data_IF_204332879298
#
_entry.id   IF_204332879298
#
_cell.length_a   1.000
_cell.length_b   1.000
_cell.length_c   1.000
_cell.angle_alpha   90.00
_cell.angle_beta   90.00
_cell.angle_gamma   90.00
#
_symmetry.space_group_name_H-M   'P 1'
#
loop_
_entity.id
_entity.type
_entity.pdbx_description
1 polymer ?
#
# COMPACT_ATOMS: atom_id res chain seq x y z
N UNK A 1 4.32 37.90 -31.11
CA UNK A 1 3.62 37.91 -30.69
C UNK A 1 3.16 36.36 -30.71
N UNK A 2 3.84 35.57 -30.12
CA UNK A 2 3.20 34.04 -30.42
C UNK A 2 3.80 33.22 -28.94
N UNK A 3 4.07 33.87 -27.41
CA UNK A 3 4.03 33.56 -25.98
C UNK A 3 2.85 34.09 -25.26
N UNK A 4 2.01 34.13 -25.70
CA UNK A 4 0.60 34.42 -24.68
C UNK A 4 -0.53 33.63 -24.90
N UNK A 5 -0.28 32.86 -25.65
CA UNK A 5 -1.59 31.12 -26.23
C UNK A 5 -1.36 30.13 -24.89
N UNK A 6 -0.37 30.12 -24.58
CA UNK A 6 -0.01 28.66 -23.45
C UNK A 6 -0.14 28.86 -22.27
N UNK A 7 -0.80 29.78 -21.78
CA UNK A 7 -0.72 30.36 -20.25
C UNK A 7 -2.89 30.19 -20.22
N UNK A 8 -3.55 30.41 -20.73
CA UNK A 8 -5.02 30.70 -20.79
C UNK A 8 -5.42 29.13 -21.26
N UNK A 9 -5.05 28.26 -21.90
CA UNK A 9 -6.24 26.61 -22.25
C UNK A 9 -5.20 26.16 -20.87
N UNK A 10 -4.63 26.28 -19.58
CA UNK A 10 -4.26 25.19 -18.65
C UNK A 10 -5.00 25.66 -17.34
N UNK A 11 -5.67 26.75 -17.32
CA UNK A 11 -6.69 26.88 -16.53
C UNK A 11 -7.92 26.40 -16.48
N UNK A 12 -8.40 26.10 -17.75
CA UNK A 12 -9.86 26.07 -18.09
C UNK A 12 -10.40 24.52 -18.00
N UNK A 13 -9.02 23.64 -18.86
CA UNK A 13 -9.18 22.21 -19.09
C UNK A 13 -9.19 21.55 -17.57
N UNK A 14 -8.20 22.20 -16.45
CA UNK A 14 -7.84 21.52 -14.82
C UNK A 14 -9.58 21.66 -14.52
N UNK A 15 -9.98 22.84 -14.71
CA UNK A 15 -11.72 23.25 -13.57
C UNK A 15 -12.46 22.57 -14.34
N UNK A 16 -13.18 21.28 -15.69
CA UNK A 16 -13.65 21.16 -15.87
C UNK A 16 -13.62 19.65 -15.41
N UNK A 17 -12.01 18.83 -15.85
CA UNK A 17 -11.56 17.26 -14.63
C UNK A 17 -11.83 17.65 -13.38
N UNK A 18 -11.66 18.43 -12.61
CA UNK A 18 -11.85 18.90 -11.06
C UNK A 18 -13.70 18.70 -10.83
N UNK A 19 -14.47 19.46 -11.55
CA UNK A 19 -15.68 19.46 -11.60
C UNK A 19 -16.09 18.23 -11.63
N UNK A 20 -15.53 17.20 -12.58
CA UNK A 20 -16.15 16.12 -13.14
C UNK A 20 -15.37 15.21 -11.81
N UNK A 21 -14.92 14.74 -11.11
CA UNK A 21 -14.16 14.05 -9.82
C UNK A 21 -15.56 14.72 -9.08
N UNK A 22 -15.47 15.71 -8.27
CA UNK A 22 -16.20 16.12 -7.51
C UNK A 22 -17.76 15.98 -7.20
N UNK A 23 -18.29 15.65 -8.53
CA UNK A 23 -19.70 15.53 -8.69
C UNK A 23 -20.11 14.13 -8.67
N UNK A 24 -19.22 13.40 -8.77
CA UNK A 24 -19.74 11.65 -8.89
C UNK A 24 -19.77 11.52 -7.33
N UNK A 25 -20.49 10.63 -6.54
CA UNK A 25 -21.00 9.92 -5.19
C UNK A 25 -20.02 8.67 -5.23
N UNK A 26 -20.13 8.81 -3.65
CA UNK A 26 -19.54 7.36 -3.88
C UNK A 26 -19.85 5.76 -4.17
N UNK A 27 -19.05 5.17 -4.89
CA UNK A 27 -19.92 3.80 -5.57
C UNK A 27 -19.86 4.09 -7.36
N UNK A 28 -19.37 5.39 -7.66
CA UNK A 28 -19.46 4.77 -9.07
C UNK A 28 -18.63 4.19 -9.73
N UNK A 29 -18.85 3.27 -10.62
CA UNK A 29 -17.58 2.33 -11.12
C UNK A 29 -16.87 2.96 -12.00
N UNK A 30 -15.43 2.71 -12.04
CA UNK A 30 -14.56 3.25 -12.82
C UNK A 30 -14.93 3.49 -14.32
N UNK A 31 -15.70 2.47 -15.48
CA UNK A 31 -16.28 2.31 -16.19
C UNK A 31 -17.04 3.90 -16.46
N UNK A 32 -17.91 4.07 -15.97
CA UNK A 32 -18.97 5.29 -15.95
C UNK A 32 -18.21 6.69 -15.99
N UNK A 33 -16.84 6.54 -15.16
CA UNK A 33 -16.06 7.70 -15.06
C UNK A 33 -15.31 8.16 -15.93
N UNK A 34 -14.93 7.06 -16.77
CA UNK A 34 -13.73 6.89 -17.79
C UNK A 34 -13.95 7.56 -18.95
N UNK A 35 -15.28 7.45 -19.39
CA UNK A 35 -15.64 7.34 -20.67
C UNK A 35 -15.81 9.38 -20.71
N UNK A 36 -16.26 9.85 -20.18
CA UNK A 36 -16.80 11.42 -20.17
C UNK A 36 -15.58 12.07 -19.60
N UNK A 37 -14.73 11.63 -18.89
CA UNK A 37 -13.28 12.49 -18.77
C UNK A 37 -12.96 12.09 -19.98
N UNK A 38 -12.37 10.87 -20.77
CA UNK A 38 -11.75 11.07 -22.07
C UNK A 38 -12.14 11.99 -23.13
N UNK A 39 -13.66 12.35 -23.18
CA UNK A 39 -14.08 13.12 -23.91
C UNK A 39 -13.48 14.56 -23.81
N UNK A 40 -14.03 14.98 -22.73
CA UNK A 40 -13.49 15.67 -22.03
C UNK A 40 -12.46 16.27 -22.04
N UNK A 41 -11.44 15.28 -22.01
CA UNK A 41 -9.65 15.19 -22.34
C UNK A 41 -9.38 15.41 -23.98
N UNK A 42 -10.05 15.01 -24.76
CA UNK A 42 -10.09 14.79 -25.96
C UNK A 42 -10.21 16.31 -26.69
N UNK A 43 -11.39 16.79 -25.87
CA UNK A 43 -11.65 18.65 -26.40
C UNK A 43 -10.77 19.61 -25.67
N UNK A 44 -9.99 19.29 -24.18
CA UNK A 44 -8.98 20.12 -23.78
C UNK A 44 -7.51 19.72 -24.46
N UNK A 45 -7.67 18.87 -25.28
CA UNK A 45 -6.19 18.74 -25.54
C UNK A 45 -6.15 19.32 -26.93
N UNK A 46 -7.48 20.12 -27.51
CA UNK A 46 -7.31 20.98 -28.77
C UNK A 46 -6.50 19.79 -30.25
N UNK A 47 -7.08 18.99 -30.64
CA UNK A 47 -6.92 18.25 -31.58
C UNK A 47 -5.66 17.56 -32.15
N UNK A 48 -4.29 18.52 -31.78
CA UNK A 48 -3.10 18.48 -32.32
C UNK A 48 -2.89 16.67 -31.53
N UNK A 49 -3.52 16.40 -30.25
CA UNK A 49 -3.75 15.32 -29.84
C UNK A 49 -3.39 13.98 -30.28
N UNK A 50 -3.67 13.92 -31.46
CA UNK A 50 -3.78 12.67 -32.91
C UNK A 50 -2.71 12.31 -33.18
N UNK A 51 -1.48 12.81 -33.03
CA UNK A 51 -0.31 13.26 -33.88
C UNK A 51 0.81 12.51 -32.43
N UNK A 52 0.24 12.96 -31.55
CA UNK A 52 1.51 12.31 -30.06
C UNK A 52 0.67 10.94 -29.31
N UNK A 53 -0.09 11.09 -29.41
CA UNK A 53 -1.21 9.95 -28.82
C UNK A 53 -0.62 8.24 -29.47
N UNK A 54 -0.94 8.04 -30.59
CA UNK A 54 -0.92 7.14 -31.60
C UNK A 54 0.42 6.34 -30.69
N UNK A 55 1.36 6.63 -30.21
CA UNK A 55 2.45 6.00 -29.55
C UNK A 55 2.36 5.97 -28.05
N UNK A 56 1.09 6.01 -27.41
CA UNK A 56 1.14 5.54 -26.71
C UNK A 56 0.08 4.29 -25.86
N UNK A 57 1.00 2.57 -25.12
CA UNK A 57 -0.18 2.19 -24.97
C UNK A 57 -1.70 2.04 -24.68
N UNK A 58 -2.24 1.89 -25.01
CA UNK A 58 -4.20 1.69 -24.51
C UNK A 58 -4.28 0.75 -22.95
N UNK A 59 -3.15 -0.22 -23.36
CA UNK A 59 -3.47 -0.91 -21.93
C UNK A 59 -2.04 -1.52 -22.10
N UNK A 60 -1.83 -1.44 -20.86
CA UNK A 60 -0.08 -2.23 -20.41
C UNK A 60 -0.13 -3.79 -20.52
N UNK A 61 0.93 -4.16 -20.84
CA UNK A 61 1.10 -5.28 -20.70
C UNK A 61 1.94 -5.73 -19.18
N UNK A 62 1.22 -7.45 -19.15
CA UNK A 62 1.58 -7.42 -17.74
C UNK A 62 3.12 -7.02 -17.01
N UNK A 63 4.21 -7.20 -17.88
CA UNK A 63 6.10 -6.76 -17.03
C UNK A 63 5.46 -5.22 -16.91
N UNK A 64 4.68 -4.85 -17.99
CA UNK A 64 4.55 -2.52 -17.49
C UNK A 64 4.19 -2.82 -16.96
N UNK A 65 2.83 -3.34 -16.30
CA UNK A 65 1.98 -3.60 -15.47
C UNK A 65 2.73 -3.27 -14.45
N UNK A 66 3.35 -4.24 -13.59
CA UNK A 66 4.00 -4.87 -12.34
C UNK A 66 5.57 -3.71 -12.06
N UNK A 67 6.28 -3.26 -13.48
CA UNK A 67 6.82 -2.26 -13.17
C UNK A 67 6.71 -1.48 -12.88
N UNK A 68 5.24 -1.09 -13.24
CA UNK A 68 5.15 0.56 -12.98
C UNK A 68 4.24 0.27 -11.14
N UNK A 69 3.60 -0.46 -11.23
CA UNK A 69 3.19 -0.43 -9.73
C UNK A 69 4.65 -0.73 -8.59
N UNK A 70 5.35 -1.61 -8.98
CA UNK A 70 6.64 -1.80 -8.34
C UNK A 70 7.74 -0.30 -7.95
N UNK A 71 7.55 0.30 -9.32
CA UNK A 71 8.18 1.85 -8.91
C UNK A 71 7.48 2.22 -7.91
N UNK A 72 6.21 2.36 -8.67
CA UNK A 72 5.41 3.46 -7.28
C UNK A 72 5.44 3.09 -5.71
N UNK A 73 5.65 1.77 -5.76
CA UNK A 73 4.92 1.26 -4.67
C UNK A 73 6.51 1.01 -3.91
N UNK A 74 7.81 0.90 -4.25
CA UNK A 74 8.98 1.17 -3.48
C UNK A 74 9.09 2.71 -3.29
N UNK A 75 8.51 3.54 -3.84
CA UNK A 75 9.00 5.02 -3.89
C UNK A 75 8.33 5.19 -2.46
N UNK A 76 6.32 4.52 -2.26
CA UNK A 76 5.91 4.97 -1.18
C UNK A 76 6.51 4.64 -0.10
N UNK A 77 6.98 3.53 -0.07
CA UNK A 77 7.67 2.53 0.84
C UNK A 77 8.85 2.86 1.68
N UNK A 78 9.43 3.36 0.71
CA UNK A 78 10.80 4.26 0.93
C UNK A 78 10.66 5.60 1.89
N UNK A 79 9.64 6.38 1.53
CA UNK A 79 9.36 7.67 2.43
C UNK A 79 8.52 7.34 3.43
N UNK A 80 7.97 6.14 3.66
CA UNK A 80 7.13 5.40 5.19
C UNK A 80 8.40 5.15 6.18
N UNK A 81 9.45 4.06 5.26
CA UNK A 81 10.43 4.23 6.25
C UNK A 81 11.15 5.08 6.65
N UNK A 82 11.60 6.09 5.81
CA UNK A 82 12.31 7.31 6.18
C UNK A 82 11.76 8.03 7.21
N UNK A 83 10.19 8.12 6.96
CA UNK A 83 9.29 8.51 8.56
C UNK A 83 9.59 8.09 9.94
N UNK A 84 9.59 6.99 9.31
CA UNK A 84 9.78 5.60 10.94
C UNK A 84 11.28 5.90 11.55
N UNK A 85 11.74 6.32 10.64
CA UNK A 85 13.70 6.37 11.08
C UNK A 85 13.54 7.61 11.45
N UNK A 86 12.81 8.44 11.53
CA UNK A 86 12.65 10.13 11.94
C UNK A 86 12.44 9.93 13.07
N UNK A 87 11.29 9.11 13.15
CA UNK A 87 10.68 8.83 14.42
C UNK A 87 11.39 8.29 15.50
N UNK A 88 11.55 7.12 15.17
CA UNK A 88 12.79 6.30 16.04
C UNK A 88 13.52 7.26 16.83
N UNK A 89 14.40 7.60 15.85
CA UNK A 89 16.37 8.95 16.29
C UNK A 89 15.55 9.81 17.10
N UNK A 90 14.00 10.21 17.12
CA UNK A 90 13.75 11.32 17.87
C UNK A 90 13.54 10.73 19.37
N UNK A 91 13.49 9.04 19.70
CA UNK A 91 13.66 8.12 21.21
C UNK A 91 15.49 8.50 21.31
N UNK A 92 15.97 7.98 20.91
CA UNK A 92 17.47 8.28 21.32
C UNK A 92 18.33 9.21 21.49
N UNK A 93 17.49 9.90 22.57
CA UNK A 93 17.92 11.32 23.32
C UNK A 93 18.80 10.29 24.81
N UNK A 94 20.03 11.00 24.65
CA UNK A 94 20.56 10.61 26.01
C UNK A 94 20.10 11.23 26.87
N UNK A 95 19.92 10.50 28.03
CA UNK A 95 19.16 11.48 29.35
C UNK A 95 20.48 12.52 29.99
N UNK A 96 19.99 13.70 29.82
CA UNK A 96 20.69 14.96 30.03
C UNK A 96 21.56 15.59 29.24
N UNK A 97 21.20 15.52 27.71
CA UNK A 97 21.23 16.70 26.88
C UNK A 97 20.21 17.84 27.07
N UNK A 98 20.32 19.06 26.89
CA UNK A 98 19.39 20.02 26.93
C UNK A 98 18.50 19.94 25.68
N UNK A 99 17.33 19.66 25.84
CA UNK A 99 16.03 20.20 24.82
C UNK A 99 16.88 21.12 23.92
N UNK A 100 17.58 20.82 23.13
CA UNK A 100 18.12 21.96 21.91
C UNK A 100 16.88 21.70 20.76
N UNK A 101 16.40 23.08 20.67
CA UNK A 101 15.32 23.06 19.78
C UNK A 101 16.45 23.31 18.21
N UNK A 102 16.52 21.78 18.08
CA UNK A 102 16.84 21.42 16.71
C UNK A 102 15.54 21.25 16.26
N UNK A 103 15.20 22.05 14.47
CA UNK A 103 14.18 22.08 14.03
C UNK A 103 14.66 20.49 13.54
N UNK A 104 13.26 20.07 14.20
CA UNK A 104 12.97 18.47 13.98
C UNK A 104 12.92 18.35 12.83
N UNK A 105 13.60 17.94 11.99
CA UNK A 105 13.26 17.14 10.38
C UNK A 105 11.84 17.14 10.14
N UNK A 106 11.23 18.07 9.52
CA UNK A 106 9.94 17.74 8.67
C UNK A 106 9.47 16.29 8.17
N UNK A 107 8.74 15.46 8.60
CA UNK A 107 8.48 14.40 7.91
C UNK A 107 7.46 14.73 6.62
N UNK A 108 8.03 14.24 5.56
CA UNK A 108 7.57 14.18 4.13
C UNK A 108 5.94 14.30 4.17
N UNK A 109 5.40 15.19 3.80
CA UNK A 109 4.19 15.27 3.31
C UNK A 109 3.51 14.06 3.13
N UNK A 110 3.76 13.07 2.27
CA UNK A 110 3.57 11.94 1.45
C UNK A 110 3.86 10.79 2.44
N UNK A 111 3.88 10.92 3.63
CA UNK A 111 4.14 9.71 4.44
C UNK A 111 3.13 9.19 4.89
N UNK A 112 2.32 10.09 4.73
CA UNK A 112 0.71 10.10 5.44
C UNK A 112 -0.42 9.99 4.22
N UNK A 113 0.05 10.19 2.99
CA UNK A 113 -0.89 10.21 2.02
C UNK A 113 -1.01 8.86 1.23
N UNK A 114 -2.83 8.64 1.16
CA UNK A 114 -3.27 7.63 0.89
C UNK A 114 -2.25 6.93 -0.45
N UNK A 115 -2.41 5.61 -0.91
CA UNK A 115 -1.73 4.68 -1.80
C UNK A 115 -2.15 5.48 -3.45
N UNK A 116 -3.36 5.63 -3.59
CA UNK A 116 -4.32 6.62 -4.45
C UNK A 116 -3.57 7.50 -4.89
N UNK A 117 -4.09 8.52 -4.25
CA UNK A 117 -3.00 9.80 -4.08
C UNK A 117 -1.83 9.77 -4.48
N UNK A 118 -0.66 9.22 -4.22
CA UNK A 118 0.53 9.07 -3.89
C UNK A 118 0.74 8.47 -5.34
N UNK A 119 0.05 7.42 -6.20
CA UNK A 119 0.39 6.99 -7.20
C UNK A 119 0.46 8.44 -8.78
N UNK A 120 -1.01 9.00 -8.39
CA UNK A 120 -1.21 9.85 -9.10
C UNK A 120 0.04 10.98 -8.58
N UNK A 121 0.40 11.52 -7.75
CA UNK A 121 1.53 12.27 -7.88
C UNK A 121 2.50 11.54 -8.18
N UNK A 122 3.16 10.47 -7.83
CA UNK A 122 4.07 9.76 -8.47
C UNK A 122 4.16 10.12 -9.94
N UNK A 123 2.83 9.60 -10.94
CA UNK A 123 2.86 9.63 -12.04
C UNK A 123 2.97 11.62 -12.59
N UNK A 124 2.64 11.78 -11.68
CA UNK A 124 2.78 13.73 -11.74
C UNK A 124 4.41 14.11 -11.99
N UNK A 125 5.10 13.42 -10.88
CA UNK A 125 6.65 13.55 -10.77
C UNK A 125 7.18 13.17 -11.72
N UNK A 126 7.10 12.26 -12.60
CA UNK A 126 7.42 11.38 -13.74
C UNK A 126 7.05 11.63 -15.10
N UNK A 127 5.89 12.06 -14.98
CA UNK A 127 5.28 12.43 -16.38
C UNK A 127 4.56 14.33 -16.08
N UNK A 128 6.08 15.13 -16.23
CA UNK A 128 5.32 16.46 -16.45
C UNK A 128 4.02 17.00 -17.32
N UNK A 129 3.51 16.02 -18.30
CA UNK A 129 2.50 16.70 -18.97
C UNK A 129 1.05 16.16 -18.51
N UNK A 130 0.34 16.68 -18.33
CA UNK A 130 -1.23 15.97 -17.88
C UNK A 130 -1.60 15.14 -18.31
N UNK A 131 -1.73 15.17 -19.94
CA UNK A 131 -2.43 14.28 -20.76
C UNK A 131 -1.49 13.46 -20.43
N UNK A 132 -0.39 13.21 -20.63
CA UNK A 132 0.32 11.36 -20.48
C UNK A 132 0.59 11.06 -19.31
N UNK A 133 0.30 11.88 -18.03
CA UNK A 133 -0.33 11.24 -16.70
C UNK A 133 -1.31 10.77 -17.18
N UNK A 134 -2.34 11.13 -17.46
CA UNK A 134 -3.69 10.58 -17.21
C UNK A 134 -3.97 9.40 -18.31
N UNK A 135 -3.38 9.49 -19.24
CA UNK A 135 -3.12 8.37 -20.44
C UNK A 135 -2.28 7.08 -19.55
N UNK A 136 -1.14 7.46 -18.74
CA UNK A 136 -0.39 6.42 -17.92
C UNK A 136 -1.65 5.77 -17.16
N UNK A 137 -1.74 6.48 -16.34
CA UNK A 137 -2.90 6.34 -14.77
C UNK A 137 -3.80 5.10 -15.39
N UNK A 138 -4.66 5.76 -17.08
CA UNK A 138 -5.82 4.66 -17.34
C UNK A 138 -5.02 3.26 -17.74
N UNK A 139 -4.10 3.57 -18.64
CA UNK A 139 -3.41 1.92 -19.21
C UNK A 139 -3.01 1.22 -18.04
N UNK A 140 -2.18 1.74 -17.22
CA UNK A 140 -1.91 1.04 -16.06
C UNK A 140 -3.18 0.49 -15.20
N UNK A 141 -4.28 1.16 -14.91
CA UNK A 141 -5.29 0.56 -14.02
C UNK A 141 -6.04 -0.13 -14.53
N UNK A 142 -6.60 -0.09 -16.39
CA UNK A 142 -7.41 -1.43 -17.32
C UNK A 142 -6.12 -2.57 -17.18
N UNK A 143 -4.53 -2.32 -17.41
CA UNK A 143 -3.79 -3.40 -16.98
C UNK A 143 -4.12 -3.75 -15.60
N UNK A 144 -3.87 -3.47 -14.49
CA UNK A 144 -5.08 -3.98 -13.66
C UNK A 144 -5.87 -4.75 -13.42
N UNK A 145 -6.76 -3.84 -14.05
CA UNK A 145 -8.01 -4.87 -14.07
C UNK A 145 -8.10 -6.21 -14.82
N UNK A 146 -7.27 -6.41 -16.02
CA UNK A 146 -7.04 -7.15 -17.07
C UNK A 146 -6.61 -8.22 -16.11
N UNK A 147 -5.47 -7.99 -15.27
CA UNK A 147 -4.31 -9.06 -14.42
C UNK A 147 -5.00 -9.54 -13.31
N UNK A 148 -6.11 -9.05 -12.59
CA UNK A 148 -6.03 -8.98 -11.21
C UNK A 148 -6.64 -10.69 -10.68
N UNK A 149 -6.88 -11.33 -11.46
CA UNK A 149 -7.87 -12.92 -11.29
C UNK A 149 -6.40 -13.66 -11.99
N UNK A 150 -5.33 -13.30 -12.33
CA UNK A 150 -3.84 -14.00 -12.71
C UNK A 150 -3.09 -13.46 -11.52
N UNK A 151 -2.90 -12.53 -11.06
CA UNK A 151 -2.04 -12.50 -9.94
C UNK A 151 -2.31 -11.69 -8.67
N UNK A 152 -2.00 -12.35 -7.52
CA UNK A 152 -2.55 -12.02 -6.35
C UNK A 152 -1.74 -10.51 -5.84
N UNK A 153 -0.58 -9.88 -6.12
CA UNK A 153 0.29 -8.51 -6.46
C UNK A 153 -1.12 -7.33 -7.05
N UNK A 154 -0.87 -7.65 -8.13
CA UNK A 154 -1.85 -6.85 -9.13
C UNK A 154 -3.25 -6.57 -8.07
N UNK A 155 -3.65 -8.00 -7.87
CA UNK A 155 -4.93 -7.73 -7.34
C UNK A 155 -4.96 -6.84 -5.82
N UNK A 156 -4.04 -7.38 -4.95
CA UNK A 156 -3.79 -6.58 -3.39
C UNK A 156 -3.82 -5.13 -3.74
N UNK A 157 -3.44 -4.50 -5.28
CA UNK A 157 -2.69 -3.26 -4.91
C UNK A 157 -3.90 -2.62 -5.97
N UNK A 158 -4.58 -2.98 -6.80
CA UNK A 158 -5.93 -2.98 -7.42
C UNK A 158 -6.73 -3.09 -6.76
N UNK A 159 -7.22 -3.25 -5.49
CA UNK A 159 -8.25 -3.23 -4.75
C UNK A 159 -7.63 -2.08 -3.37
N UNK A 160 -6.05 -1.99 -3.17
CA UNK A 160 -6.12 -0.75 -2.21
C UNK A 160 -6.12 0.58 -3.22
N UNK A 161 -5.85 0.75 -4.17
CA UNK A 161 -5.93 1.63 -5.04
C UNK A 161 -7.40 2.29 -5.75
N UNK A 162 -8.34 1.44 -5.79
CA UNK A 162 -9.84 1.37 -5.53
C UNK A 162 -10.30 1.83 -4.48
N UNK A 163 -9.32 1.83 -3.29
CA UNK A 163 -10.46 1.93 -1.68
C UNK A 163 -11.29 0.54 -1.13
N UNK A 164 -10.72 -0.60 -1.94
CA UNK A 164 -11.53 -1.45 -1.14
C UNK A 164 -10.87 -2.38 -0.19
N UNK A 165 -10.31 -2.04 -0.55
CA UNK A 165 -8.71 -3.22 0.91
C UNK A 165 -8.35 -2.06 1.64
N UNK A 166 -7.53 -1.97 2.61
CA UNK A 166 -7.10 -1.23 3.65
C UNK A 166 -5.51 -1.16 3.00
N UNK A 167 -5.02 0.42 3.10
CA UNK A 167 -3.86 0.46 3.17
C UNK A 167 -2.65 -0.34 4.26
N UNK A 168 -3.22 -0.62 5.20
CA UNK A 168 -2.11 -1.38 5.86
C UNK A 168 -2.07 -3.34 5.52
N UNK A 169 -3.05 -3.82 4.58
CA UNK A 169 -3.12 -4.97 3.76
C UNK A 169 -1.45 -4.84 2.84
N UNK A 170 -1.60 -3.61 2.24
CA UNK A 170 -0.52 -3.16 1.23
C UNK A 170 1.18 -3.06 2.42
N UNK A 171 0.79 -2.39 3.11
CA UNK A 171 2.35 -2.19 3.98
C UNK A 171 2.76 -3.55 4.65
N UNK A 172 1.84 -4.27 4.64
CA UNK A 172 2.12 -6.00 5.34
C UNK A 172 2.86 -6.36 4.24
N UNK A 173 2.20 -6.82 2.98
CA UNK A 173 2.96 -6.92 2.08
C UNK A 173 4.44 -6.61 1.87
N UNK A 174 4.43 -5.32 2.35
CA UNK A 174 5.94 -4.34 1.67
C UNK A 174 6.69 -4.73 2.75
N UNK A 175 6.45 -5.51 4.04
CA UNK A 175 7.51 -5.96 4.95
C UNK A 175 8.08 -7.09 4.26
N UNK A 176 6.84 -8.09 4.03
CA UNK A 176 7.14 -9.53 3.28
C UNK A 176 8.35 -9.26 2.49
N UNK A 177 7.89 -8.43 1.34
CA UNK A 177 8.94 -8.13 0.04
C UNK A 177 10.34 -7.77 0.58
N UNK A 178 10.57 -7.21 1.70
CA UNK A 178 11.78 -6.69 2.20
C UNK A 178 12.62 -7.83 2.76
N UNK A 179 11.96 -9.00 4.01
CA UNK A 179 12.45 -9.91 4.33
C UNK A 179 13.26 -10.42 3.06
N UNK A 180 12.11 -10.77 2.03
CA UNK A 180 12.39 -12.09 1.25
C UNK A 180 13.67 -11.33 -0.07
N UNK A 181 14.01 -9.84 0.36
CA UNK A 181 15.16 -9.90 -0.58
C UNK A 181 16.40 -10.12 0.35
N UNK A 182 16.30 -9.97 1.67
CA UNK A 182 17.21 -10.61 2.82
C UNK A 182 17.69 -11.92 2.40
N UNK A 183 16.85 -12.73 2.03
CA UNK A 183 17.08 -14.54 2.69
C UNK A 183 16.80 -15.21 1.23
N UNK A 184 18.16 -15.54 0.59
CA UNK A 184 18.01 -16.00 -0.76
C UNK A 184 17.25 -17.28 -0.96
N UNK A 185 16.10 -17.43 -1.69
CA UNK A 185 14.67 -18.57 -1.80
C UNK A 185 15.47 -19.35 -3.03
N UNK A 186 16.10 -20.72 -2.77
CA UNK A 186 16.40 -21.94 -3.90
C UNK A 186 15.39 -22.53 -4.18
N UNK A 187 14.95 -23.09 -2.84
CA UNK A 187 14.45 -24.32 -3.03
C UNK A 187 13.08 -24.11 -1.53
N UNK A 188 12.27 -25.21 -2.17
CA UNK A 188 10.71 -24.95 -1.07
C UNK A 188 11.24 -25.35 0.71
N UNK A 189 12.68 -25.41 0.81
CA UNK A 189 13.42 -25.78 2.24
C UNK A 189 13.55 -24.36 2.85
N UNK A 190 14.29 -23.89 1.83
CA UNK A 190 14.55 -22.31 2.23
C UNK A 190 13.43 -21.74 2.40
N UNK A 191 12.05 -21.65 1.78
CA UNK A 191 10.82 -21.00 2.30
C UNK A 191 10.11 -21.49 3.59
N UNK A 192 10.52 -22.61 4.03
CA UNK A 192 10.07 -23.39 5.52
C UNK A 192 10.91 -22.45 5.94
N UNK A 193 12.38 -22.40 6.45
CA UNK A 193 13.35 -21.88 6.98
C UNK A 193 12.51 -20.15 7.38
N UNK A 194 12.50 -19.56 5.97
CA UNK A 194 12.17 -18.39 6.26
C UNK A 194 10.64 -18.03 6.95
N UNK A 195 9.59 -19.05 6.36
CA UNK A 195 8.34 -19.33 7.15
C UNK A 195 8.12 -19.68 9.30
N UNK A 196 9.65 -20.12 9.54
CA UNK A 196 9.68 -20.20 11.06
C UNK A 196 10.17 -19.31 11.29
N UNK A 197 10.98 -18.32 10.74
CA UNK A 197 11.54 -16.61 11.17
C UNK A 197 10.25 -16.13 11.24
N UNK A 198 9.48 -15.80 10.25
CA UNK A 198 8.27 -15.00 9.55
C UNK A 198 7.18 -15.33 10.80
N UNK A 199 6.87 -16.34 10.83
CA UNK A 199 5.87 -17.23 12.29
C UNK A 199 6.34 -17.70 13.69
N UNK A 200 7.04 -16.45 14.34
CA UNK A 200 7.76 -17.16 16.02
C UNK A 200 6.12 -17.30 16.80
N UNK A 201 6.30 -18.64 16.92
CA UNK A 201 4.90 -18.77 18.13
C UNK A 201 4.15 -19.65 17.56
N UNK A 202 3.83 -19.78 15.99
CA UNK A 202 3.02 -20.72 15.23
C UNK A 202 3.15 -22.19 15.63
N UNK A 203 2.34 -22.65 15.54
CA UNK A 203 2.33 -24.39 15.45
C UNK A 203 3.33 -25.22 14.45
N UNK A 204 4.07 -25.75 14.65
CA UNK A 204 4.85 -26.53 13.58
C UNK A 204 4.35 -27.10 12.33
N UNK A 205 2.69 -27.90 12.95
CA UNK A 205 1.93 -28.29 12.24
C UNK A 205 1.79 -27.10 10.75
N UNK A 206 0.89 -25.88 11.64
CA UNK A 206 0.73 -24.70 10.64
C UNK A 206 1.73 -24.41 9.61
N UNK A 207 2.88 -24.26 10.34
CA UNK A 207 4.18 -23.79 9.23
C UNK A 207 4.15 -24.90 8.22
N UNK A 208 4.12 -26.33 8.70
CA UNK A 208 4.26 -27.72 7.42
C UNK A 208 3.55 -27.83 6.44
N UNK A 209 2.01 -27.07 7.15
CA UNK A 209 0.61 -26.90 6.23
C UNK A 209 0.65 -25.67 5.30
N UNK A 210 1.50 -25.05 5.47
CA UNK A 210 2.13 -23.67 4.56
C UNK A 210 2.97 -23.92 3.65
N UNK A 211 4.22 -24.72 4.23
CA UNK A 211 5.07 -24.75 3.51
C UNK A 211 5.16 -26.19 2.31
N UNK A 212 3.85 -27.38 2.73
CA UNK A 212 3.29 -28.24 1.77
C UNK A 212 2.38 -27.59 0.76
N UNK A 213 1.48 -26.53 1.04
CA UNK A 213 0.82 -25.81 0.24
C UNK A 213 1.44 -24.83 -0.59
N UNK A 214 3.16 -24.24 -0.02
CA UNK A 214 3.52 -23.65 -1.10
C UNK A 214 3.92 -24.52 -2.17
N UNK A 215 4.93 -25.93 -1.83
CA UNK A 215 5.53 -26.51 -2.68
C UNK A 215 4.37 -27.18 -3.89
N UNK A 216 3.17 -27.29 -3.52
CA UNK A 216 2.11 -27.32 -4.27
C UNK A 216 1.31 -26.22 -5.55
N UNK A 217 1.82 -25.00 -4.98
CA UNK A 217 1.61 -24.21 -5.74
C UNK A 217 3.32 -23.60 -6.96
N UNK A 218 3.98 -23.88 -6.55
CA UNK A 218 5.47 -23.45 -6.89
C UNK A 218 5.74 -25.08 -7.76
N UNK A 219 5.45 -24.73 -8.79
CA UNK A 219 7.10 -25.70 -9.86
C UNK A 219 8.33 -24.59 -9.57
N UNK A 220 9.26 -25.91 -9.68
CA UNK A 220 10.70 -25.12 -8.89
C UNK A 220 11.21 -24.49 -10.94
N UNK A 221 11.54 -23.18 -10.75
CA UNK A 221 12.24 -22.42 -9.15
C UNK A 221 11.65 -21.82 -8.56
N UNK A 222 12.25 -22.16 -6.82
CA UNK A 222 11.23 -21.00 -6.14
C UNK A 222 12.05 -19.60 -5.96
N UNK A 223 11.44 -18.90 -6.05
CA UNK A 223 11.73 -16.98 -5.83
C UNK A 223 11.14 -16.30 -5.16
N UNK A 224 12.14 -15.41 -4.83
CA UNK A 224 11.07 -14.21 -3.81
C UNK A 224 9.81 -13.61 -3.99
N UNK A 225 9.92 -13.79 -5.73
CA UNK A 225 8.60 -13.04 -6.43
C UNK A 225 7.27 -14.32 -6.23
N UNK A 226 7.83 -15.48 -6.22
CA UNK A 226 6.27 -16.32 -6.37
C UNK A 226 6.48 -16.83 -5.00
N UNK A 227 7.17 -16.55 -3.90
CA UNK A 227 7.16 -16.79 -2.40
C UNK A 227 5.85 -15.07 -1.88
N UNK A 228 6.46 -14.60 -2.31
CA UNK A 228 5.61 -13.01 -2.22
C UNK A 228 4.39 -13.24 -2.82
N UNK A 229 4.44 -13.76 -3.89
CA UNK A 229 2.63 -13.51 -4.70
C UNK A 229 2.05 -14.99 -3.77
N UNK A 230 2.71 -15.84 -3.73
CA UNK A 230 1.52 -17.33 -2.70
C UNK A 230 0.93 -16.41 -1.36
N UNK A 231 2.13 -15.86 -0.43
CA UNK A 231 1.75 -15.10 0.51
C UNK A 231 0.63 -14.09 0.44
N UNK A 232 0.97 -13.32 -0.37
CA UNK A 232 -0.18 -12.43 -0.63
C UNK A 232 -1.42 -13.41 -0.99
N UNK A 233 -1.47 -14.01 -1.92
CA UNK A 233 -2.74 -14.83 -2.04
C UNK A 233 -3.33 -15.55 -0.96
N UNK A 234 -2.25 -16.20 -0.31
CA UNK A 234 -3.09 -16.72 1.32
C UNK A 234 -3.75 -15.10 2.15
N UNK A 235 -2.80 -14.16 2.25
CA UNK A 235 -3.73 -12.68 2.99
C UNK A 235 -4.56 -12.53 2.65
N UNK A 236 -4.87 -12.58 1.24
CA UNK A 236 -6.17 -11.45 0.05
C UNK A 236 -7.54 -13.41 0.46
N UNK A 237 -7.26 -14.34 0.55
CA UNK A 237 -8.02 -15.41 1.47
C UNK A 237 -8.25 -15.59 2.99
N UNK A 238 -7.77 -14.27 3.30
CA UNK A 238 -7.94 -14.40 5.20
C UNK A 238 -7.17 -15.87 5.56
N UNK A 239 -6.32 -16.95 4.83
CA UNK A 239 -6.01 -18.09 5.91
C UNK A 239 -4.62 -17.25 6.16
N UNK A 240 -3.81 -16.11 6.07
CA UNK A 240 -2.30 -16.09 6.17
C UNK A 240 -2.36 -15.99 7.81
N UNK A 241 -1.18 -17.06 8.44
CA UNK A 241 -1.19 -17.08 9.83
C UNK A 241 -1.22 -16.19 10.70
N UNK A 242 -0.54 -15.19 10.66
CA UNK A 242 -0.17 -13.88 11.09
C UNK A 242 -1.64 -13.18 11.29
N UNK A 243 -2.09 -13.07 10.40
CA UNK A 243 -3.26 -12.49 10.06
C UNK A 243 -4.73 -13.00 11.06
N UNK A 244 -4.45 -14.20 10.98
CA UNK A 244 -5.90 -15.23 11.50
C UNK A 244 -5.08 -15.21 13.02
N UNK A 245 -3.69 -15.21 13.81
CA UNK A 245 -3.83 -15.23 15.13
C UNK A 245 -3.84 -13.59 15.37
N UNK A 246 -3.92 -12.54 15.29
CA UNK A 246 -3.96 -10.92 15.58
C UNK A 246 -5.68 -11.09 15.36
N UNK A 247 -6.55 -11.25 14.32
CA UNK A 247 -7.97 -11.67 14.14
C UNK A 247 -8.64 -12.11 15.73
N UNK A 248 -7.95 -13.45 16.19
CA UNK A 248 -8.07 -14.10 16.71
C UNK A 248 -8.27 -13.62 18.34
N UNK A 249 -6.77 -12.83 18.42
CA UNK A 249 -6.50 -11.90 19.86
C UNK A 249 -7.87 -10.70 19.48
N UNK A 250 -7.46 -10.06 19.00
CA UNK A 250 -8.52 -8.90 18.66
C UNK A 250 -9.88 -9.05 19.14
N UNK A 251 -10.65 -10.44 18.54
CA UNK A 251 -12.00 -10.85 18.50
C UNK A 251 -11.92 -10.96 19.99
N UNK A 252 -11.05 -11.84 20.73
CA UNK A 252 -11.06 -12.03 22.01
C UNK A 252 -11.06 -11.13 22.92
N UNK A 253 -10.17 -9.84 22.89
CA UNK A 253 -10.01 -8.08 23.41
C UNK A 253 -11.51 -7.90 23.36
N UNK A 254 -12.15 -7.59 22.32
CA UNK A 254 -13.42 -6.86 22.12
C UNK A 254 -14.72 -7.71 23.19
N UNK A 255 -14.40 -7.55 24.18
CA UNK A 255 -15.11 -8.01 25.54
C UNK A 255 -16.93 -7.81 24.99
N UNK A 256 -16.77 -6.40 24.29
CA UNK A 256 -18.16 -5.84 24.22
C UNK A 256 -18.68 -6.12 22.92
N UNK A 257 -17.68 -6.68 21.88
CA UNK A 257 -18.44 -7.56 20.44
C UNK A 257 -18.96 -6.07 19.82
N UNK A 258 -18.25 -5.19 19.71
CA UNK A 258 -18.25 -4.15 18.71
C UNK A 258 -17.74 -4.33 17.13
N UNK A 259 -17.03 -5.44 16.73
CA UNK A 259 -16.13 -5.73 15.82
C UNK A 259 -15.34 -4.29 15.65
N UNK A 260 -14.99 -3.32 16.72
CA UNK A 260 -14.12 -2.35 16.39
C UNK A 260 -13.54 -2.15 17.50
N UNK A 261 -12.40 -1.36 17.73
CA UNK A 261 -11.63 -0.45 18.51
C UNK A 261 -11.09 0.79 18.38
N UNK A 262 -11.65 1.58 19.71
CA UNK A 262 -11.32 2.98 19.46
C UNK A 262 -9.92 3.32 19.43
N UNK A 263 -9.06 4.43 19.18
CA UNK A 263 -8.09 4.96 19.01
C UNK A 263 -7.23 4.53 20.32
N UNK A 264 -8.01 4.77 21.93
CA UNK A 264 -6.99 4.89 23.02
C UNK A 264 -7.26 3.52 23.24
N UNK A 265 -8.20 2.54 23.25
CA UNK A 265 -8.35 1.33 23.70
C UNK A 265 -7.25 0.54 22.64
N UNK A 266 -6.99 0.40 21.57
CA UNK A 266 -6.12 0.11 20.54
C UNK A 266 -4.53 0.42 20.99
N UNK A 267 -4.86 1.60 21.22
CA UNK A 267 -3.09 2.15 21.86
C UNK A 267 -2.63 1.68 23.09
N UNK A 268 -3.49 0.82 23.83
CA UNK A 268 -2.97 1.07 25.31
C UNK A 268 -2.42 -0.99 25.17
N UNK A 269 -3.75 -1.34 24.34
CA UNK A 269 -3.52 -2.67 23.56
C UNK A 269 -2.75 -3.44 23.02
N UNK A 270 -1.58 -1.91 22.26
CA UNK A 270 -0.80 -2.10 21.36
C UNK A 270 0.54 -2.39 22.63
N UNK A 271 0.44 -1.29 23.29
CA UNK A 271 1.24 -0.89 24.68
C UNK A 271 1.97 -2.39 25.00
N UNK A 272 0.84 -3.38 25.83
CA UNK A 272 0.58 -4.41 26.21
C UNK A 272 1.59 -5.53 25.42
N UNK A 273 1.36 -5.36 24.21
CA UNK A 273 1.90 -6.28 23.47
C UNK A 273 3.63 -5.92 22.38
N UNK A 274 3.34 -5.01 22.33
CA UNK A 274 4.51 -4.58 21.52
C UNK A 274 5.00 -3.11 22.73
N UNK A 275 5.68 -3.79 23.45
CA UNK A 275 6.10 -2.43 24.55
C UNK A 275 7.57 -1.83 23.72
N UNK A 276 8.23 -2.43 23.26
CA UNK A 276 9.14 -1.62 22.50
C UNK A 276 8.84 -1.00 21.13
N UNK A 277 7.23 -1.07 20.82
CA UNK A 277 7.19 0.15 20.00
C UNK A 277 7.03 1.37 20.42
N UNK A 278 7.09 2.48 20.35
CA UNK A 278 6.56 3.85 20.32
C UNK A 278 5.31 4.11 19.83
N UNK A 279 4.13 4.71 20.81
CA UNK A 279 3.12 5.07 20.99
C UNK A 279 2.69 5.55 19.91
N UNK A 280 3.46 6.59 19.19
CA UNK A 280 3.29 7.55 18.19
C UNK A 280 3.49 6.84 17.32
N UNK A 281 4.07 6.16 16.46
CA UNK A 281 4.18 4.93 15.61
C UNK A 281 3.19 4.32 15.30
N UNK A 282 2.45 3.74 16.52
CA UNK A 282 1.16 2.80 16.75
C UNK A 282 -0.30 3.53 16.38
N UNK A 283 0.08 5.13 16.91
CA UNK A 283 -0.93 6.33 16.57
C UNK A 283 -1.18 6.25 15.29
N UNK A 284 0.23 6.64 14.48
CA UNK A 284 0.23 6.99 13.27
C UNK A 284 -0.72 5.72 12.34
N UNK A 285 -0.05 4.58 12.72
CA UNK A 285 -0.59 3.25 11.78
C UNK A 285 -2.19 3.07 12.05
N UNK A 286 -2.75 3.77 12.98
CA UNK A 286 -4.28 3.72 13.84
C UNK A 286 -4.55 4.90 12.58
N UNK A 287 -4.13 5.93 12.92
CA UNK A 287 -4.71 7.10 12.41
C UNK A 287 -5.12 7.06 10.57
N UNK A 288 -3.67 6.61 9.88
CA UNK A 288 -3.73 6.21 8.62
C UNK A 288 -4.77 4.82 8.11
N UNK A 289 -5.04 3.74 9.26
CA UNK A 289 -6.54 3.13 9.01
C UNK A 289 -7.87 3.74 9.02
N UNK A 290 -7.66 4.78 9.83
CA UNK A 290 -9.26 5.49 10.39
C UNK A 290 -9.63 6.50 9.55
N UNK A 291 -8.59 6.73 8.70
CA UNK A 291 -9.22 7.72 7.73
C UNK A 291 -9.87 7.34 6.49
N UNK A 292 -9.85 5.73 6.66
CA UNK A 292 -11.06 5.36 5.55
C UNK A 292 -11.89 5.36 6.12
N UNK A 293 -12.02 5.04 7.25
CA UNK A 293 -13.56 5.10 8.00
C UNK A 293 -14.30 6.19 8.16
N UNK A 294 -13.53 7.39 8.19
CA UNK A 294 -14.07 8.51 8.54
C UNK A 294 -14.90 8.96 9.98
N UNK A 295 -14.04 8.06 10.83
CA UNK A 295 -14.64 7.79 12.31
C UNK A 295 -13.67 7.60 13.66
N UNK A 296 -14.08 7.86 14.38
CA UNK A 296 -12.70 6.68 16.03
C UNK A 296 -13.04 5.60 16.04
N UNK A 297 -13.54 4.95 14.80
CA UNK A 297 -13.77 3.38 15.47
C UNK A 297 -13.01 2.77 14.11
N UNK A 298 -12.57 1.66 14.29
CA UNK A 298 -11.46 0.99 13.19
C UNK A 298 -11.96 -0.47 13.31
N UNK A 299 -12.19 -1.04 12.40
CA UNK A 299 -12.91 -2.25 12.26
C UNK A 299 -11.67 -3.49 12.89
N UNK A 300 -11.89 -4.52 13.54
CA UNK A 300 -11.00 -5.34 13.76
C UNK A 300 -10.19 -6.03 12.68
N UNK A 301 -10.87 -6.50 11.54
CA UNK A 301 -10.42 -7.19 10.46
C UNK A 301 -8.94 -5.94 9.78
N UNK A 302 -9.26 -4.54 9.79
CA UNK A 302 -8.04 -3.87 9.41
C UNK A 302 -7.34 -3.58 10.47
N UNK A 303 -7.71 -3.71 11.88
CA UNK A 303 -6.85 -3.58 13.11
C UNK A 303 -5.59 -4.49 13.22
N UNK A 304 -6.43 -5.80 12.45
CA UNK A 304 -5.54 -7.26 12.62
C UNK A 304 -4.00 -6.96 11.62
N UNK A 305 -4.32 -6.26 10.47
CA UNK A 305 -3.48 -5.69 9.56
C UNK A 305 -2.21 -4.97 9.92
N UNK A 306 -2.49 -3.99 10.71
CA UNK A 306 -1.75 -3.05 11.59
C UNK A 306 -1.50 -3.39 12.55
N UNK A 307 -1.65 -4.81 13.37
CA UNK A 307 -0.98 -5.75 13.85
C UNK A 307 -0.16 -6.13 13.11
N UNK A 308 -0.03 -6.80 12.06
CA UNK A 308 0.55 -7.72 11.58
C UNK A 308 1.79 -6.62 11.10
N UNK A 309 1.95 -5.56 10.66
CA UNK A 309 3.06 -4.49 10.63
C UNK A 309 3.97 -4.25 11.79
N UNK A 310 3.17 -3.74 12.36
CA UNK A 310 3.91 -3.98 14.15
C UNK A 310 4.80 -5.00 14.60
N UNK A 311 4.01 -6.53 14.17
CA UNK A 311 4.51 -7.94 14.60
C UNK A 311 5.89 -7.64 13.93
N UNK A 312 5.80 -7.68 12.20
CA UNK A 312 6.97 -7.92 11.70
C UNK A 312 8.02 -6.83 11.75
N UNK A 313 7.47 -5.63 12.45
CA UNK A 313 8.75 -4.67 12.50
C UNK A 313 9.51 -5.12 14.14
N UNK A 314 8.91 -5.67 15.04
CA UNK A 314 9.27 -6.46 16.25
C UNK A 314 10.01 -7.59 15.85
N UNK A 315 10.14 -8.67 14.30
CA UNK A 315 11.33 -9.29 14.14
C UNK A 315 12.96 -8.65 14.19
N UNK A 316 12.74 -7.35 13.71
CA UNK A 316 14.27 -6.45 13.67
C UNK A 316 14.74 -6.39 14.70
N UNK A 317 14.20 -6.11 15.94
CA UNK A 317 14.74 -6.01 17.06
C UNK A 317 15.33 -7.07 18.22
N UNK A 318 15.17 -8.10 17.69
CA UNK A 318 15.28 -9.16 18.35
C UNK A 318 16.59 -9.80 17.95
N UNK A 319 17.70 -9.62 16.72
CA UNK A 319 18.98 -9.79 16.08
C UNK A 319 19.96 -9.11 16.16
#
# INVERSE_FOLDING_TARGET
MSKERGQFANKQGTGVVMDLLAKNPPGTTSAEVAGPLWDGFRKACGGDLETAVPMLPRVLEMPAVLKMLEETMAAKHRIERKAVGILQARQYRPYGQPKVEEDEPPLDPRTYMPLSQFFYEHLREKYVLQPTLLLMAHACLKGCERYRKAHATIMLVSRVLAGELDEATWRYTMHWRLLLQTVPLHSARDFGHFCSVLYPGSREEEVDDLCMAYAAHSSEPTSAATALEFLTGKLLGKQELRYRKWTKILKWKDTQHRNSFRRSDFLELCQKMFPHIRVDVTGAEYDAAAQRYGGDRVPLETLAYVLCCLDTMNIKDKD
#
